data_IF_843176607072
#
_entry.id   IF_843176607072
#
_cell.length_a   1.000
_cell.length_b   1.000
_cell.length_c   1.000
_cell.angle_alpha   90.00
_cell.angle_beta   90.00
_cell.angle_gamma   90.00
#
_symmetry.space_group_name_H-M   'P 1'
#
loop_
_entity.id
_entity.type
_entity.pdbx_description
1 polymer ?
#
# COMPACT_ATOMS: atom_id res chain seq x y z
N UNK A 1 -4.74 0.43 14.98
CA UNK A 1 -5.97 1.64 15.32
C UNK A 1 -6.47 2.25 13.79
N UNK A 2 -5.58 1.88 12.68
CA UNK A 2 -6.45 2.78 11.55
C UNK A 2 -6.85 1.79 10.31
N UNK A 3 -7.57 0.37 10.83
CA UNK A 3 -8.13 -0.47 10.37
C UNK A 3 -9.44 0.17 9.55
N UNK A 4 -10.22 0.85 9.90
CA UNK A 4 -11.54 1.23 8.83
C UNK A 4 -11.03 2.37 7.68
N UNK A 5 -9.81 2.61 7.58
CA UNK A 5 -9.45 3.67 6.54
C UNK A 5 -9.68 2.14 5.60
N UNK A 6 -9.25 1.00 5.36
CA UNK A 6 -8.98 0.03 4.50
C UNK A 6 -10.32 -0.89 4.05
N UNK A 7 -11.78 -0.26 4.65
CA UNK A 7 -12.88 -0.99 4.29
C UNK A 7 -13.54 0.38 3.89
N UNK A 8 -12.99 1.56 3.24
CA UNK A 8 -13.36 2.21 2.67
C UNK A 8 -13.00 2.14 1.47
N UNK A 9 -14.28 2.59 0.54
CA UNK A 9 -14.25 2.68 -1.15
C UNK A 9 -12.64 3.81 -1.35
N UNK A 10 -11.48 3.41 -2.50
CA UNK A 10 -10.61 4.27 -2.86
C UNK A 10 -10.89 6.03 -3.16
N UNK A 11 -11.93 6.47 -3.65
CA UNK A 11 -12.46 7.65 -3.96
C UNK A 11 -12.67 8.69 -2.48
N UNK A 12 -13.12 7.70 -1.66
CA UNK A 12 -13.09 8.25 -0.22
C UNK A 12 -12.00 8.00 0.58
N UNK A 13 -11.29 7.51 0.71
CA UNK A 13 -9.98 7.30 0.83
C UNK A 13 -8.69 8.33 0.46
N UNK A 14 -9.13 9.03 -1.11
CA UNK A 14 -8.45 9.83 -1.75
C UNK A 14 -8.99 11.04 -1.68
N UNK A 15 -10.00 11.40 -0.76
CA UNK A 15 -10.35 12.55 -0.80
C UNK A 15 -10.30 12.72 0.73
N UNK A 16 -10.21 11.91 1.66
CA UNK A 16 -9.90 12.09 3.04
C UNK A 16 -8.73 12.43 3.29
N UNK A 17 -7.42 11.90 2.28
CA UNK A 17 -6.25 12.94 2.34
C UNK A 17 -5.93 14.06 1.51
N UNK A 18 -6.44 13.98 0.29
CA UNK A 18 -6.17 14.69 -0.71
C UNK A 18 -7.08 16.57 0.32
N UNK A 19 -8.31 16.43 0.70
CA UNK A 19 -9.48 16.87 1.07
C UNK A 19 -8.61 18.11 2.48
N UNK A 20 -8.22 17.58 3.18
CA UNK A 20 -7.08 18.21 4.64
C UNK A 20 -5.67 18.95 3.97
N UNK A 21 -5.21 18.02 3.01
CA UNK A 21 -4.00 18.74 2.56
C UNK A 21 -4.66 20.21 1.65
N UNK A 22 -5.30 19.91 0.85
CA UNK A 22 -6.13 20.91 -0.03
C UNK A 22 -6.53 22.51 0.84
N UNK A 23 -6.84 21.92 2.09
CA UNK A 23 -7.76 23.17 2.17
C UNK A 23 -6.93 23.65 3.77
N UNK A 24 -5.24 22.89 3.84
CA UNK A 24 -4.07 23.02 4.86
C UNK A 24 -3.86 24.73 3.88
N UNK A 25 -3.76 23.91 2.49
CA UNK A 25 -2.75 24.90 1.60
C UNK A 25 -3.77 25.70 1.28
N UNK A 26 -4.52 25.77 0.74
CA UNK A 26 -5.58 26.96 0.64
C UNK A 26 -5.62 27.80 2.13
N UNK A 27 -6.27 27.33 2.95
CA UNK A 27 -6.26 28.09 4.09
C UNK A 27 -4.87 28.90 4.53
N UNK A 28 -3.44 28.37 4.48
CA UNK A 28 -2.43 29.15 4.27
C UNK A 28 -2.13 30.06 3.55
N UNK A 29 -2.49 29.87 2.15
CA UNK A 29 -2.39 30.98 1.44
C UNK A 29 -3.50 32.09 1.46
N UNK A 30 -4.34 31.82 1.96
CA UNK A 30 -5.78 32.91 1.98
C UNK A 30 -5.14 33.82 3.98
N UNK A 31 -5.03 33.26 5.16
CA UNK A 31 -4.45 33.71 6.39
C UNK A 31 -2.73 35.04 5.80
N UNK A 32 -1.85 34.07 4.91
CA UNK A 32 -0.37 34.10 4.85
C UNK A 32 -0.75 35.57 4.06
N UNK A 33 -1.68 35.71 2.56
CA UNK A 33 -1.74 36.24 1.51
C UNK A 33 -2.07 37.82 2.69
N UNK A 34 -2.81 38.00 3.04
CA UNK A 34 -3.08 39.63 3.94
C UNK A 34 -2.26 39.53 5.02
N UNK A 35 -1.70 39.07 5.75
CA UNK A 35 -0.79 39.16 6.72
C UNK A 35 0.65 39.47 6.20
N UNK A 36 1.12 38.48 5.28
CA UNK A 36 2.75 38.77 4.66
C UNK A 36 2.26 40.36 3.86
N UNK A 37 1.06 40.42 3.24
CA UNK A 37 0.84 41.90 2.47
C UNK A 37 0.74 43.17 3.93
N UNK A 38 0.49 43.19 4.41
CA UNK A 38 0.67 43.79 5.68
C UNK A 38 2.00 43.94 6.34
N UNK A 39 2.92 43.21 6.48
CA UNK A 39 3.70 43.10 7.47
C UNK A 39 4.96 43.36 6.52
N UNK A 40 5.09 42.86 5.40
CA UNK A 40 6.27 43.10 4.23
C UNK A 40 6.01 44.51 3.09
N UNK A 41 4.91 44.97 2.82
CA UNK A 41 4.77 45.57 1.68
C UNK A 41 5.14 44.95 0.44
N UNK A 42 5.07 45.65 -0.51
CA UNK A 42 4.97 45.60 -2.24
C UNK A 42 6.79 45.35 -2.13
N UNK A 43 7.23 44.31 -1.76
CA UNK A 43 8.86 44.08 -2.15
C UNK A 43 9.07 43.78 -3.53
N UNK A 44 9.68 43.80 -4.22
CA UNK A 44 10.72 43.60 -5.42
C UNK A 44 11.41 42.45 -5.20
N UNK A 45 11.32 41.18 -5.55
CA UNK A 45 12.18 39.91 -5.77
C UNK A 45 11.77 38.74 -4.63
N UNK A 46 10.86 38.96 -3.96
CA UNK A 46 10.39 38.10 -3.29
C UNK A 46 9.79 37.12 -4.03
N UNK A 47 9.57 36.71 -5.06
CA UNK A 47 9.50 35.88 -6.08
C UNK A 47 10.04 34.83 -6.73
N UNK A 48 12.12 35.42 -6.27
CA UNK A 48 12.74 34.88 -6.91
C UNK A 48 13.47 34.34 -5.49
N UNK A 49 13.55 34.29 -4.24
CA UNK A 49 13.82 33.52 -3.74
C UNK A 49 12.79 32.42 -2.99
N UNK A 50 11.74 32.49 -3.25
CA UNK A 50 10.51 31.50 -3.15
C UNK A 50 10.65 30.44 -4.42
N UNK A 51 11.23 31.43 -5.64
CA UNK A 51 11.23 30.25 -6.44
C UNK A 51 12.70 29.33 -6.78
N UNK A 52 13.40 29.72 -5.78
CA UNK A 52 14.83 29.43 -5.70
C UNK A 52 14.59 28.27 -4.70
N UNK A 53 14.17 28.76 -3.60
CA UNK A 53 13.96 27.39 -2.53
C UNK A 53 12.62 26.29 -3.40
N UNK A 54 12.12 26.64 -3.85
CA UNK A 54 11.18 25.65 -4.35
C UNK A 54 11.90 24.84 -5.54
N UNK A 55 12.70 25.07 -6.16
CA UNK A 55 13.44 24.60 -7.06
C UNK A 55 14.49 23.25 -6.41
N UNK A 56 15.09 24.07 -5.52
CA UNK A 56 16.00 23.70 -4.67
C UNK A 56 14.88 22.09 -3.93
N UNK A 57 13.69 22.37 -3.39
CA UNK A 57 13.26 20.97 -2.85
C UNK A 57 12.00 20.59 -3.45
N UNK A 58 11.92 20.82 -4.54
CA UNK A 58 11.20 20.25 -5.98
C UNK A 58 12.06 18.83 -6.24
N UNK A 59 13.19 19.31 -6.20
CA UNK A 59 13.79 18.12 -6.45
C UNK A 59 14.51 16.62 -5.58
N UNK A 60 14.70 17.38 -4.27
CA UNK A 60 14.59 16.10 -3.33
C UNK A 60 12.93 15.63 -3.24
N UNK A 61 11.83 16.19 -3.20
CA UNK A 61 10.77 15.84 -3.48
C UNK A 61 10.36 15.13 -4.44
N UNK A 62 10.66 15.59 -5.37
CA UNK A 62 10.55 14.40 -7.03
C UNK A 62 11.63 13.38 -6.95
N UNK A 63 12.87 13.23 -6.59
CA UNK A 63 13.22 12.12 -6.02
C UNK A 63 12.73 11.07 -5.03
N UNK A 64 12.24 11.74 -3.77
CA UNK A 64 12.07 10.82 -3.02
C UNK A 64 10.73 10.23 -3.28
N UNK A 65 9.26 11.22 -4.29
CA UNK A 65 8.44 10.34 -4.95
C UNK A 65 8.58 9.55 -5.31
N UNK A 66 10.07 9.35 -6.75
CA UNK A 66 10.13 8.30 -7.45
C UNK A 66 10.48 6.77 -6.75
N UNK A 67 11.42 7.68 -5.85
CA UNK A 67 11.94 6.08 -5.08
C UNK A 67 10.86 5.56 -4.32
N UNK A 68 10.06 6.33 -3.55
CA UNK A 68 8.57 5.30 -2.86
C UNK A 68 8.15 4.89 -3.85
N UNK A 69 7.36 4.96 -5.10
CA UNK A 69 6.48 4.88 -6.26
C UNK A 69 7.62 3.63 -6.94
N UNK A 70 9.08 3.41 -7.23
CA UNK A 70 9.43 1.97 -7.10
C UNK A 70 9.53 1.34 -6.39
N UNK A 71 9.38 1.84 -4.89
CA UNK A 71 9.64 0.05 -3.66
C UNK A 71 8.00 -0.27 -3.70
N UNK A 72 7.38 1.12 -3.34
CA UNK A 72 6.11 0.14 -3.62
C UNK A 72 5.29 -0.76 -4.65
N UNK A 73 5.71 -0.44 -5.65
CA UNK A 73 5.81 -1.01 -6.91
C UNK A 73 6.80 -2.47 -7.04
N UNK A 74 8.14 -2.25 -6.81
CA UNK A 74 8.77 -3.88 -5.82
C UNK A 74 8.15 -4.42 -4.60
N UNK A 75 7.02 -3.96 -3.95
CA UNK A 75 6.94 -4.88 -2.77
C UNK A 75 5.73 -5.65 -3.38
N UNK A 76 4.68 -4.96 -4.20
CA UNK A 76 3.65 -5.42 -4.75
C UNK A 76 4.32 -6.64 -6.30
N UNK A 77 5.42 -6.57 -6.58
CA UNK A 77 5.67 -7.21 -7.53
C UNK A 77 6.50 -9.04 -6.37
N UNK A 78 6.54 -8.62 -5.06
CA UNK A 78 7.50 -9.56 -4.56
C UNK A 78 6.27 -10.39 -3.88
N UNK A 79 5.22 -9.72 -2.99
CA UNK A 79 4.20 -10.20 -2.99
C UNK A 79 3.47 -11.33 -4.07
N UNK A 80 3.21 -10.51 -5.47
CA UNK A 80 3.37 -11.04 -6.36
C UNK A 80 3.39 -12.43 -6.46
N UNK A 81 4.89 -12.68 -6.30
CA UNK A 81 5.78 -13.72 -7.04
C UNK A 81 5.57 -14.47 -6.12
N UNK A 82 5.64 -14.34 -4.70
CA UNK A 82 5.38 -15.14 -3.54
C UNK A 82 4.04 -15.94 -4.13
N UNK A 83 3.00 -15.53 -4.14
CA UNK A 83 1.80 -15.71 -4.14
C UNK A 83 1.71 -16.89 -5.63
N UNK A 84 2.27 -16.56 -6.69
CA UNK A 84 2.50 -17.34 -7.35
C UNK A 84 3.27 -18.92 -7.09
N UNK A 85 4.32 -18.73 -6.68
CA UNK A 85 5.06 -19.80 -6.23
C UNK A 85 4.30 -20.79 -5.54
N UNK A 86 3.60 -20.08 -3.94
CA UNK A 86 2.77 -21.10 -3.34
C UNK A 86 1.71 -22.33 -4.38
N UNK A 87 1.34 -21.15 -5.20
CA UNK A 87 -0.18 -21.79 -5.78
C UNK A 87 0.44 -22.83 -6.71
N UNK A 88 1.85 -22.86 -7.52
CA UNK A 88 2.62 -23.77 -7.96
C UNK A 88 3.07 -24.91 -7.31
N UNK A 89 3.36 -24.52 -6.39
CA UNK A 89 3.88 -25.31 -4.93
C UNK A 89 2.60 -26.51 -4.90
N UNK A 90 1.73 -25.91 -4.55
CA UNK A 90 0.59 -26.73 -4.36
C UNK A 90 -0.03 -27.38 -5.15
N UNK A 91 -0.11 -26.57 -6.82
CA UNK A 91 -0.46 -27.58 -7.91
C UNK A 91 0.51 -28.61 -8.22
N UNK A 92 1.82 -28.40 -7.82
CA UNK A 92 2.80 -29.86 -8.09
C UNK A 92 2.75 -30.79 -7.41
N UNK A 93 2.30 -30.16 -6.14
CA UNK A 93 1.90 -31.49 -4.76
C UNK A 93 0.74 -32.24 -5.28
N UNK A 94 -0.42 -31.59 -5.31
CA UNK A 94 -1.95 -32.52 -5.72
C UNK A 94 -1.44 -32.89 -7.08
N UNK A 95 -0.33 -32.80 -7.88
CA UNK A 95 0.09 -33.57 -8.75
C UNK A 95 0.59 -35.17 -8.55
N UNK A 96 1.83 -34.48 -8.05
CA UNK A 96 2.53 -35.99 -7.12
C UNK A 96 1.48 -36.45 -6.44
N UNK A 97 0.99 -36.44 -5.52
CA UNK A 97 0.02 -37.22 -4.55
C UNK A 97 -1.10 -37.58 -5.49
N UNK A 98 -1.36 -37.63 -6.61
CA UNK A 98 -1.99 -38.23 -7.42
C UNK A 98 -1.29 -39.56 -8.16
N UNK A 99 -0.27 -39.98 -7.99
CA UNK A 99 0.09 -40.99 -8.11
C UNK A 99 -0.13 -42.32 -6.94
N UNK A 100 -0.51 -41.78 -5.69
CA UNK A 100 -0.17 -42.47 -4.45
C UNK A 100 -1.73 -43.97 -4.67
N UNK A 101 -1.68 -44.79 -4.01
CA UNK A 101 -2.59 -45.45 -3.49
C UNK A 101 -3.58 -44.67 -2.54
N UNK A 102 -4.77 -45.19 -2.75
CA UNK A 102 -5.97 -45.21 -1.95
C UNK A 102 -5.96 -45.69 -0.89
N UNK A 103 -6.10 -45.37 0.54
CA UNK A 103 -6.72 -44.13 0.68
C UNK A 103 -5.91 -42.47 0.93
N UNK A 104 -4.92 -42.85 0.98
CA UNK A 104 -3.94 -41.64 1.60
C UNK A 104 -3.65 -40.50 0.51
N UNK A 105 -4.51 -41.03 -0.69
CA UNK A 105 -4.15 -39.85 -2.24
C UNK A 105 -5.34 -38.94 -1.74
N UNK A 106 -6.73 -39.48 -1.17
CA UNK A 106 -7.80 -38.65 -0.86
C UNK A 106 -7.52 -38.04 0.08
N UNK A 107 -7.29 -38.03 1.02
CA UNK A 107 -6.82 -37.35 2.52
C UNK A 107 -5.70 -36.59 2.11
N UNK A 108 -4.55 -36.52 1.49
CA UNK A 108 -3.64 -35.81 1.26
C UNK A 108 -4.16 -34.52 -0.11
N UNK A 109 -4.82 -35.45 -0.95
CA UNK A 109 -5.77 -34.02 -1.64
C UNK A 109 -6.48 -33.39 -0.86
N UNK A 110 -7.51 -34.31 -0.26
CA UNK A 110 -8.56 -32.96 0.81
C UNK A 110 -8.03 -32.12 1.80
N UNK A 111 -6.60 -32.42 2.48
CA UNK A 111 -5.63 -31.32 3.47
C UNK A 111 -4.98 -30.25 2.46
N UNK A 112 -4.75 -30.50 1.15
CA UNK A 112 -4.15 -29.52 0.07
C UNK A 112 -5.56 -28.31 -0.10
N UNK A 113 -6.57 -29.16 -0.26
CA UNK A 113 -7.77 -28.53 -0.57
C UNK A 113 -8.15 -27.29 0.73
N UNK A 114 -8.13 -28.32 1.63
CA UNK A 114 -8.47 -27.42 2.76
C UNK A 114 -7.44 -26.39 3.42
N UNK A 115 -6.29 -26.39 2.86
CA UNK A 115 -5.22 -25.63 3.07
C UNK A 115 -5.37 -24.22 2.10
N UNK A 116 -5.66 -24.75 0.64
CA UNK A 116 -5.96 -23.40 0.01
C UNK A 116 -7.12 -22.36 0.71
N UNK A 117 -8.14 -23.35 0.77
CA UNK A 117 -9.47 -22.50 1.23
C UNK A 117 -8.99 -21.67 2.41
N UNK A 118 -8.46 -22.30 3.84
CA UNK A 118 -7.88 -21.69 4.52
C UNK A 118 -6.92 -19.84 4.35
N UNK A 119 -6.15 -20.50 3.15
CA UNK A 119 -5.44 -19.20 2.78
C UNK A 119 -6.38 -18.12 2.30
N UNK A 120 -7.42 -18.14 1.73
CA UNK A 120 -7.90 -17.13 0.77
C UNK A 120 -9.18 -17.22 1.87
N UNK A 121 -10.20 -17.86 2.72
CA UNK A 121 -11.24 -17.33 3.50
C UNK A 121 -10.63 -16.91 4.55
N UNK A 122 -9.28 -17.07 5.39
CA UNK A 122 -8.90 -16.85 6.60
C UNK A 122 -7.66 -15.38 6.46
N UNK A 123 -6.83 -16.69 5.96
CA UNK A 123 -5.46 -15.61 5.94
C UNK A 123 -5.66 -14.62 5.56
N UNK A 124 -6.10 -14.45 3.80
CA UNK A 124 -5.89 -13.00 3.07
C UNK A 124 -6.75 -12.14 4.16
N UNK A 125 -8.06 -12.15 4.23
CA UNK A 125 -8.66 -11.39 4.96
C UNK A 125 -8.38 -10.71 6.46
N UNK A 126 -7.85 -11.36 7.05
CA UNK A 126 -6.87 -11.03 7.98
C UNK A 126 -5.83 -10.52 7.95
N UNK A 127 -5.02 -10.83 6.91
CA UNK A 127 -3.76 -9.82 6.27
C UNK A 127 -4.28 -8.27 5.61
N UNK A 128 -5.47 -7.65 5.31
CA UNK A 128 -6.11 -7.10 4.82
C UNK A 128 -6.43 -5.67 5.84
N UNK A 129 -6.98 -6.76 7.25
CA UNK A 129 -6.99 -6.31 8.12
C UNK A 129 -5.64 -6.01 9.11
N UNK A 130 -4.42 -6.00 8.85
CA UNK A 130 -3.02 -6.29 9.19
C UNK A 130 -3.19 -6.86 10.51
N UNK A 131 -3.76 -8.69 10.79
CA UNK A 131 -4.14 -9.60 11.60
C UNK A 131 -3.10 -10.27 11.34
N UNK A 132 -2.13 -10.91 11.95
CA UNK A 132 -1.40 -12.19 11.69
C UNK A 132 -2.32 -13.14 12.47
N UNK A 133 -2.93 -13.99 11.29
CA UNK A 133 -3.59 -15.13 11.78
C UNK A 133 -2.97 -16.36 12.54
N UNK A 134 -3.19 -16.92 13.96
CA UNK A 134 -2.75 -17.60 14.17
C UNK A 134 -2.27 -18.96 14.12
N UNK A 135 -2.56 -19.14 12.72
CA UNK A 135 -2.74 -20.73 11.85
C UNK A 135 -2.00 -20.22 10.67
N UNK A 136 -1.53 -19.06 10.56
CA UNK A 136 -0.13 -19.09 9.75
C UNK A 136 0.90 -19.41 9.85
N UNK A 137 1.59 -20.86 9.15
CA UNK A 137 2.95 -21.29 9.57
C UNK A 137 4.28 -19.79 8.92
N UNK A 138 4.88 -19.92 10.64
CA UNK A 138 6.01 -19.11 10.85
C UNK A 138 6.91 -19.44 9.33
N UNK A 139 7.04 -18.40 8.09
CA UNK A 139 7.81 -18.23 7.09
C UNK A 139 9.08 -18.51 7.25
#
# INVERSE_FOLDING_TARGET
MLFWLYDLPLALMAILICLPCLAFTLGGLLVLRPRVRRWLGPQPGANELVSTFLSAYGVFYGLMLGLIAVATYQHFSDVETAVQREAAAVAGLYRDISAHPQPDRDHMQAALREYTRFVIEDVWPAQQRGELHPGTPAA
#
